data_IF_361305326866
#
_entry.id   IF_361305326866
#
_cell.length_a   1.000
_cell.length_b   1.000
_cell.length_c   1.000
_cell.angle_alpha   90.00
_cell.angle_beta   90.00
_cell.angle_gamma   90.00
#
_symmetry.space_group_name_H-M   'P 1'
#
loop_
_entity.id
_entity.type
_entity.pdbx_description
1 polymer ?
#
# COMPACT_ATOMS: atom_id res chain seq x y z
N UNK A 1 -42.11 2.68 -22.19
CA UNK A 1 -41.71 1.56 -20.73
C UNK A 1 -40.24 1.53 -20.61
N UNK A 2 -39.41 1.21 -22.01
CA UNK A 2 -38.09 1.63 -22.27
C UNK A 2 -36.97 2.28 -21.86
N UNK A 3 -37.10 3.63 -22.13
CA UNK A 3 -36.68 5.00 -22.07
C UNK A 3 -36.47 4.84 -19.86
N UNK A 4 -37.78 4.66 -19.30
CA UNK A 4 -37.24 4.91 -17.94
C UNK A 4 -36.03 3.57 -16.65
N UNK A 5 -35.89 2.67 -17.43
CA UNK A 5 -35.25 1.98 -17.17
C UNK A 5 -33.37 1.99 -17.94
N UNK A 6 -33.27 2.63 -18.87
CA UNK A 6 -32.32 2.85 -19.41
C UNK A 6 -31.85 4.19 -18.16
N UNK A 7 -32.69 5.33 -17.76
CA UNK A 7 -32.59 5.94 -17.41
C UNK A 7 -31.90 6.02 -15.75
N UNK A 8 -32.82 4.24 -14.95
CA UNK A 8 -32.70 4.02 -14.06
C UNK A 8 -31.10 3.24 -14.31
N UNK A 9 -30.40 2.50 -14.89
CA UNK A 9 -29.48 1.91 -15.18
C UNK A 9 -28.36 2.90 -15.17
N UNK A 10 -28.31 3.87 -15.57
CA UNK A 10 -27.40 5.22 -16.05
C UNK A 10 -27.21 6.10 -14.31
N UNK A 11 -28.44 6.28 -13.70
CA UNK A 11 -28.11 6.25 -12.31
C UNK A 11 -27.71 5.74 -11.06
N UNK A 12 -27.76 4.63 -11.75
CA UNK A 12 -27.29 3.30 -10.69
C UNK A 12 -25.96 3.26 -10.74
N UNK A 13 -25.48 3.13 -12.01
CA UNK A 13 -24.04 3.52 -12.57
C UNK A 13 -23.13 4.41 -12.07
N UNK A 14 -23.75 5.13 -11.87
CA UNK A 14 -23.00 6.78 -11.48
C UNK A 14 -23.49 6.58 -9.61
N UNK A 15 -23.62 5.80 -9.16
CA UNK A 15 -23.96 5.77 -7.67
C UNK A 15 -23.02 4.84 -7.50
N UNK A 16 -22.57 4.10 -8.10
CA UNK A 16 -21.39 2.91 -8.05
C UNK A 16 -19.84 4.32 -7.99
N UNK A 17 -19.48 4.54 -7.14
CA UNK A 17 -18.17 5.13 -6.99
C UNK A 17 -17.06 3.94 -6.54
N UNK A 18 -16.29 3.70 -7.18
CA UNK A 18 -15.13 2.56 -6.69
C UNK A 18 -14.62 3.00 -5.70
N UNK A 19 -14.88 2.38 -4.69
CA UNK A 19 -14.38 2.21 -3.23
C UNK A 19 -12.32 1.59 -3.29
N UNK A 20 -11.20 2.66 -2.97
CA UNK A 20 -10.34 2.28 -2.74
C UNK A 20 -10.00 1.24 -1.99
N UNK A 21 -9.29 0.28 -1.75
CA UNK A 21 -8.99 -0.64 -1.06
C UNK A 21 -7.28 0.20 -0.07
N UNK A 22 -7.55 -0.21 0.93
CA UNK A 22 -6.16 0.16 1.68
C UNK A 22 -4.56 -0.61 1.37
N UNK A 23 -4.14 0.11 1.03
CA UNK A 23 -2.34 -0.15 0.54
C UNK A 23 -1.90 -0.83 1.93
N UNK A 24 -1.29 -1.68 2.07
CA UNK A 24 -1.19 -2.77 3.56
C UNK A 24 0.38 -2.83 2.66
N UNK A 25 1.49 -2.59 3.50
CA UNK A 25 2.91 -2.75 3.38
C UNK A 25 3.07 -3.91 4.79
N UNK A 26 3.59 -5.25 4.22
CA UNK A 26 4.61 -6.14 4.79
C UNK A 26 5.83 -6.51 5.09
N UNK A 27 6.38 -6.72 6.26
CA UNK A 27 7.96 -6.87 6.39
C UNK A 27 7.89 -7.56 7.56
N UNK A 28 8.64 -8.74 6.49
CA UNK A 28 8.87 -10.20 7.41
C UNK A 28 10.19 -10.66 7.42
N UNK A 29 11.38 -11.24 8.12
CA UNK A 29 10.81 -10.79 9.44
C UNK A 29 10.57 -9.75 10.57
N UNK A 30 9.50 -9.23 11.26
CA UNK A 30 9.48 -8.08 11.97
C UNK A 30 10.58 -7.52 12.77
N UNK A 31 11.70 -8.43 12.96
CA UNK A 31 12.87 -8.54 13.95
C UNK A 31 13.60 -9.95 13.25
N UNK A 32 15.33 -9.12 12.84
CA UNK A 32 16.30 -10.29 12.97
C UNK A 32 17.73 -9.55 14.19
N UNK A 33 17.87 -11.04 14.87
CA UNK A 33 19.66 -10.82 15.40
C UNK A 33 20.24 -10.64 14.63
N UNK A 34 21.54 -10.58 14.55
CA UNK A 34 22.77 -10.38 13.44
C UNK A 34 24.09 -10.24 14.04
N UNK A 35 25.38 -10.34 13.87
CA UNK A 35 26.22 -10.56 13.86
C UNK A 35 26.99 -9.28 13.43
N UNK A 36 27.87 -8.44 13.97
CA UNK A 36 28.53 -7.65 13.42
C UNK A 36 29.35 -8.46 12.44
N UNK A 37 29.18 -7.47 11.20
CA UNK A 37 29.67 -7.27 9.66
C UNK A 37 28.68 -8.42 8.87
N UNK A 38 28.06 -9.02 9.40
CA UNK A 38 27.14 -9.46 8.65
C UNK A 38 26.41 -8.68 7.72
N UNK A 39 26.12 -8.72 6.24
CA UNK A 39 25.20 -8.12 5.59
C UNK A 39 23.48 -8.30 5.64
N UNK A 40 22.88 -7.84 5.81
CA UNK A 40 21.58 -7.70 5.89
C UNK A 40 20.55 -7.50 4.67
N UNK A 41 19.70 -8.51 4.12
CA UNK A 41 18.23 -7.90 3.55
C UNK A 41 17.15 -7.80 4.36
N UNK A 42 15.70 -6.90 3.87
CA UNK A 42 15.12 -6.49 4.34
C UNK A 42 14.13 -6.24 2.93
N UNK A 43 12.88 -7.18 3.21
CA UNK A 43 12.07 -6.83 2.25
C UNK A 43 10.58 -5.98 2.38
N UNK A 44 9.94 -5.90 1.63
CA UNK A 44 8.61 -5.13 2.31
C UNK A 44 7.99 -6.07 0.56
N UNK A 45 6.67 -6.71 1.52
CA UNK A 45 5.47 -6.85 0.34
C UNK A 45 4.32 -5.95 0.25
N UNK A 46 4.19 -5.69 -0.87
CA UNK A 46 3.08 -4.48 -0.87
C UNK A 46 1.43 -4.76 -1.36
N UNK A 47 0.74 -4.48 -0.83
CA UNK A 47 -0.92 -5.57 -0.89
C UNK A 47 -1.47 -5.48 -2.14
N UNK A 48 -0.84 -4.24 -3.42
CA UNK A 48 -1.26 -4.03 -4.57
C UNK A 48 -0.12 -2.75 -5.19
N UNK A 49 -0.18 -2.94 -6.70
CA UNK A 49 1.07 -1.82 -7.41
C UNK A 49 0.56 -0.32 -6.83
N UNK A 50 1.59 0.52 -6.06
CA UNK A 50 1.53 1.91 -6.06
C UNK A 50 2.60 2.64 -6.82
N UNK A 51 2.22 3.32 -7.51
CA UNK A 51 2.86 3.78 -9.00
C UNK A 51 4.60 3.28 -9.28
N UNK A 52 3.96 2.16 -9.76
CA UNK A 52 4.84 1.38 -10.39
C UNK A 52 6.05 0.86 -9.17
N UNK A 53 6.13 1.50 -7.80
CA UNK A 53 7.18 1.63 -7.05
C UNK A 53 8.10 2.95 -6.85
N UNK A 54 7.55 4.23 -7.49
CA UNK A 54 8.49 5.46 -7.52
C UNK A 54 7.89 6.01 -6.05
N UNK A 55 6.48 5.97 -5.38
CA UNK A 55 6.39 6.27 -3.95
C UNK A 55 7.05 5.39 -2.78
N UNK A 56 7.77 4.88 -3.05
CA UNK A 56 8.45 3.70 -1.99
C UNK A 56 9.82 4.15 -1.42
N UNK A 57 9.97 3.84 -0.38
CA UNK A 57 11.33 4.67 0.77
C UNK A 57 11.36 3.74 1.35
N UNK A 58 12.57 3.72 1.68
CA UNK A 58 13.36 2.73 2.95
C UNK A 58 13.77 3.88 4.28
N UNK A 59 13.57 3.65 5.50
CA UNK A 59 13.75 4.68 6.54
C UNK A 59 14.33 4.05 7.50
N UNK A 60 15.29 4.21 8.14
CA UNK A 60 16.40 4.06 9.70
C UNK A 60 16.18 4.65 10.16
N UNK A 61 15.32 4.32 11.42
CA UNK A 61 15.26 4.89 13.14
C UNK A 61 16.15 3.83 13.63
N UNK A 62 16.83 4.87 14.79
CA UNK A 62 17.56 4.34 15.62
C UNK A 62 16.90 4.33 17.01
N UNK A 63 17.06 3.73 18.57
CA UNK A 63 16.69 4.13 19.02
C UNK A 63 17.04 5.56 20.15
N UNK A 64 16.02 6.45 20.35
CA UNK A 64 16.22 7.46 20.90
C UNK A 64 16.64 8.90 20.10
N UNK A 65 16.32 8.58 18.43
CA UNK A 65 16.41 9.28 17.83
C UNK A 65 15.11 9.78 16.50
N UNK A 66 15.28 11.33 16.21
CA UNK A 66 13.88 11.27 15.19
C UNK A 66 13.89 10.66 13.79
N UNK A 67 12.66 10.27 13.45
CA UNK A 67 12.79 9.96 12.11
C UNK A 67 13.44 10.21 10.95
N UNK A 68 14.64 9.77 10.55
CA UNK A 68 15.74 10.45 9.33
C UNK A 68 14.65 10.40 8.42
N UNK A 69 13.45 10.72 7.50
CA UNK A 69 13.49 10.79 6.37
C UNK A 69 14.11 11.43 5.09
#
# INVERSE_FOLDING_TARGET
MMMSNFLLLVMLGLLVQESMADVVLTQDPAARSVQLGNTVSTSCTISQSVYNGNYLSWYLQKPGQALNF
#
